data_IF_496988235241
#
_entry.id   IF_496988235241
#
_cell.length_a   1.000
_cell.length_b   1.000
_cell.length_c   1.000
_cell.angle_alpha   90.00
_cell.angle_beta   90.00
_cell.angle_gamma   90.00
#
_symmetry.space_group_name_H-M   'P 1'
#
loop_
_entity.id
_entity.type
_entity.pdbx_description
1 polymer ?
#
# COMPACT_ATOMS: atom_id res chain seq x y z
N UNK A 1 8.46 -1.84 -18.79
CA UNK A 1 9.61 -2.00 -19.38
C UNK A 1 10.76 -1.23 -18.80
N UNK A 2 10.75 -1.38 -17.12
CA UNK A 2 12.10 -0.88 -16.79
C UNK A 2 13.42 -1.92 -16.60
N UNK A 3 14.70 -1.61 -17.95
CA UNK A 3 15.63 -2.28 -18.02
C UNK A 3 16.47 -1.96 -16.70
N UNK A 4 17.03 -3.00 -16.30
CA UNK A 4 18.59 -3.12 -15.83
C UNK A 4 19.28 -1.48 -15.89
N UNK A 5 19.54 -0.98 -14.59
CA UNK A 5 20.48 0.31 -15.26
C UNK A 5 21.85 -0.14 -15.77
N UNK A 6 22.72 0.26 -16.49
CA UNK A 6 23.92 -0.32 -16.93
C UNK A 6 24.79 0.40 -15.99
N UNK A 7 26.17 -0.07 -16.32
CA UNK A 7 27.33 1.02 -15.33
C UNK A 7 27.31 2.00 -14.95
N UNK A 8 26.55 2.62 -16.11
CA UNK A 8 27.15 4.34 -16.64
C UNK A 8 25.88 4.74 -15.63
N UNK A 9 24.63 4.46 -15.92
CA UNK A 9 23.44 5.08 -15.03
C UNK A 9 23.69 4.67 -13.40
N UNK A 10 24.36 3.50 -13.18
CA UNK A 10 24.50 3.34 -12.01
C UNK A 10 25.71 4.50 -11.63
N UNK A 11 26.87 4.78 -12.02
CA UNK A 11 27.67 5.73 -11.83
C UNK A 11 27.60 7.10 -11.91
N UNK A 12 26.45 7.36 -12.56
CA UNK A 12 25.71 8.59 -12.45
C UNK A 12 24.94 8.93 -11.05
N UNK A 13 24.37 7.99 -10.63
CA UNK A 13 23.24 7.85 -9.86
C UNK A 13 24.26 8.16 -8.43
N UNK A 14 25.40 7.24 -8.41
CA UNK A 14 26.21 7.33 -7.51
C UNK A 14 26.38 8.69 -7.31
N UNK A 15 27.37 9.19 -8.62
CA UNK A 15 27.61 10.48 -8.44
C UNK A 15 26.98 11.84 -8.16
N UNK A 16 25.38 11.70 -8.56
CA UNK A 16 24.37 12.47 -8.02
C UNK A 16 24.21 12.20 -6.50
N UNK A 17 23.89 11.20 -6.10
CA UNK A 17 24.22 10.67 -4.68
C UNK A 17 25.14 11.41 -3.30
N UNK A 18 26.41 11.42 -4.04
CA UNK A 18 27.43 12.09 -3.69
C UNK A 18 27.66 13.81 -3.75
N UNK A 19 26.50 14.38 -4.56
CA UNK A 19 26.35 15.88 -5.07
C UNK A 19 25.61 15.90 -3.34
N UNK A 20 24.25 15.25 -3.49
CA UNK A 20 23.12 15.62 -2.84
C UNK A 20 23.71 15.84 -0.76
N UNK A 21 24.56 14.28 -1.15
CA UNK A 21 25.12 13.82 0.59
C UNK A 21 26.00 15.36 1.02
N UNK A 22 27.03 15.94 -0.07
CA UNK A 22 27.93 17.32 -0.23
C UNK A 22 26.79 18.89 -0.06
N UNK A 23 25.55 18.66 -0.96
CA UNK A 23 24.89 19.83 -0.84
C UNK A 23 24.08 20.06 0.91
N UNK A 24 23.85 18.74 1.21
CA UNK A 24 23.19 18.57 2.78
C UNK A 24 24.20 18.96 3.56
N UNK A 25 25.67 18.78 3.58
CA UNK A 25 26.45 18.64 4.45
C UNK A 25 27.21 20.71 4.14
N UNK A 26 26.86 21.09 3.39
CA UNK A 26 27.16 22.76 3.05
C UNK A 26 25.42 23.22 3.99
N UNK A 27 24.42 22.77 3.95
CA UNK A 27 23.53 23.08 4.56
C UNK A 27 23.34 23.45 6.02
N UNK A 28 24.27 22.64 7.17
CA UNK A 28 24.79 22.25 8.12
C UNK A 28 25.77 23.38 8.64
N UNK A 29 25.96 24.83 7.19
CA UNK A 29 26.86 26.01 7.77
C UNK A 29 26.09 26.74 8.17
N UNK A 30 24.77 26.89 8.28
CA UNK A 30 23.58 28.11 8.65
C UNK A 30 23.05 27.98 10.37
N UNK A 31 23.91 28.42 10.92
CA UNK A 31 23.06 28.68 12.02
C UNK A 31 21.67 29.36 12.08
N UNK A 32 20.98 27.99 12.25
CA UNK A 32 19.42 28.64 12.85
C UNK A 32 19.73 28.44 14.22
N UNK A 33 19.05 29.28 14.99
CA UNK A 33 19.83 29.46 16.35
C UNK A 33 18.34 28.42 16.97
N UNK A 34 18.67 27.98 18.36
CA UNK A 34 17.94 27.18 19.18
C UNK A 34 16.47 28.11 19.30
N UNK A 35 15.55 27.56 19.01
CA UNK A 35 14.60 27.84 19.54
C UNK A 35 13.39 26.93 19.12
N UNK A 36 12.99 25.87 20.14
CA UNK A 36 11.85 25.13 19.79
C UNK A 36 10.53 24.92 18.62
N UNK A 37 11.03 25.18 17.73
CA UNK A 37 10.33 25.49 16.41
C UNK A 37 9.12 24.00 16.31
N UNK A 38 7.53 24.57 16.54
CA UNK A 38 6.98 23.72 16.29
C UNK A 38 6.87 22.90 14.83
N UNK A 39 6.79 21.62 14.75
CA UNK A 39 6.68 21.27 12.95
C UNK A 39 5.37 22.22 12.52
N UNK A 40 5.90 22.38 11.00
CA UNK A 40 5.09 22.96 10.10
C UNK A 40 3.87 22.46 9.85
N UNK A 41 2.80 22.64 10.15
CA UNK A 41 1.43 22.00 9.55
C UNK A 41 1.81 21.10 8.42
N UNK A 42 2.38 21.76 7.04
CA UNK A 42 2.33 20.58 5.89
C UNK A 42 3.70 19.76 6.07
N UNK A 43 4.37 19.29 7.23
CA UNK A 43 5.19 18.36 7.58
C UNK A 43 4.49 17.41 8.29
N UNK A 44 3.39 16.98 8.21
CA UNK A 44 2.39 16.03 8.91
C UNK A 44 2.31 14.75 8.00
N UNK A 45 3.02 14.67 7.09
CA UNK A 45 3.12 13.23 6.35
C UNK A 45 3.93 12.02 6.95
N UNK A 46 3.67 10.87 6.72
CA UNK A 46 4.15 10.09 7.50
C UNK A 46 5.19 9.46 7.37
N UNK A 47 6.21 9.75 6.47
CA UNK A 47 7.78 9.41 6.72
C UNK A 47 8.18 10.73 7.40
N UNK A 48 8.20 12.05 7.08
CA UNK A 48 8.58 13.16 7.03
C UNK A 48 8.11 13.39 9.30
N UNK A 49 6.90 12.52 9.35
CA UNK A 49 6.44 12.90 10.76
C UNK A 49 7.63 11.66 11.58
N UNK A 50 8.00 10.24 10.86
CA UNK A 50 8.23 9.79 11.53
C UNK A 50 10.00 9.95 11.88
N UNK A 51 10.61 11.02 10.57
CA UNK A 51 12.07 11.58 10.82
C UNK A 51 12.08 12.68 11.87
N UNK A 52 10.83 13.56 11.97
CA UNK A 52 11.12 14.36 13.38
C UNK A 52 10.87 13.99 14.31
N UNK A 53 9.90 13.07 14.80
CA UNK A 53 9.46 12.44 16.13
C UNK A 53 10.82 11.81 16.26
N UNK A 54 12.33 11.18 15.54
CA UNK A 54 13.16 10.85 16.09
C UNK A 54 14.01 11.70 16.55
N UNK A 55 13.94 12.77 16.27
CA UNK A 55 15.23 13.70 16.10
C UNK A 55 14.97 14.98 17.04
N UNK A 56 14.80 14.92 18.34
CA UNK A 56 15.46 15.93 19.22
C UNK A 56 16.98 16.07 19.45
N UNK A 57 17.53 14.55 18.49
CA UNK A 57 19.15 14.52 18.84
C UNK A 57 19.93 14.16 17.69
N UNK A 58 19.53 13.71 16.46
CA UNK A 58 20.56 13.07 15.63
C UNK A 58 19.79 12.89 14.27
N UNK A 59 18.53 13.81 14.00
CA UNK A 59 18.13 12.83 12.38
C UNK A 59 19.04 13.46 11.10
N UNK A 60 19.81 13.89 11.44
CA UNK A 60 20.64 14.47 10.25
C UNK A 60 22.11 13.25 10.58
N UNK A 61 21.86 12.24 11.51
CA UNK A 61 23.32 11.80 11.63
C UNK A 61 23.88 11.10 10.60
N UNK A 62 24.92 11.48 10.23
CA UNK A 62 26.02 10.48 8.88
C UNK A 62 24.96 8.72 8.67
N UNK A 63 25.08 8.39 9.34
CA UNK A 63 25.15 7.18 9.77
C UNK A 63 23.62 6.49 9.65
N UNK A 64 22.39 7.26 10.09
CA UNK A 64 21.06 7.34 9.44
C UNK A 64 20.68 7.08 8.21
N UNK A 65 21.11 7.91 7.60
CA UNK A 65 21.05 8.70 6.05
C UNK A 65 21.64 7.24 5.21
N UNK A 66 22.94 6.76 5.90
CA UNK A 66 23.55 5.80 5.10
C UNK A 66 23.09 4.88 5.45
N UNK A 67 21.93 4.27 6.45
CA UNK A 67 21.07 3.02 6.73
C UNK A 67 20.34 3.22 5.76
N UNK A 68 19.50 4.18 5.62
CA UNK A 68 18.39 4.68 4.65
C UNK A 68 18.37 4.18 2.97
N UNK A 69 20.01 4.73 2.84
CA UNK A 69 20.08 5.11 1.17
C UNK A 69 20.86 3.32 1.37
N UNK A 70 21.34 2.58 2.30
CA UNK A 70 21.52 1.60 2.20
C UNK A 70 20.59 0.37 1.75
N UNK A 71 19.35 0.58 2.66
CA UNK A 71 18.33 0.06 2.30
C UNK A 71 17.45 0.63 1.00
N UNK A 72 17.86 1.82 0.64
CA UNK A 72 17.23 1.74 -0.88
C UNK A 72 17.98 1.70 -2.15
N UNK A 73 19.39 1.57 -1.79
CA UNK A 73 20.39 1.28 -2.92
C UNK A 73 20.69 -0.29 -2.91
N UNK A 74 20.33 -1.05 -1.51
CA UNK A 74 20.47 -3.00 -1.61
C UNK A 74 19.15 -3.67 -2.13
N UNK A 75 18.11 -3.25 -2.22
CA UNK A 75 16.86 -3.60 -3.16
C UNK A 75 17.00 -3.63 -4.42
N UNK A 76 18.26 -4.71 -4.53
CA UNK A 76 18.44 -5.09 -5.89
C UNK A 76 17.28 -5.83 -6.13
N UNK A 77 16.45 -6.18 -5.43
CA UNK A 77 15.45 -7.31 -6.36
C UNK A 77 14.56 -5.84 -7.04
N UNK A 78 13.74 -6.05 -8.53
CA UNK A 78 13.01 -5.27 -9.00
C UNK A 78 11.91 -4.63 -8.06
N UNK A 79 11.98 -3.67 -8.16
CA UNK A 79 10.92 -2.61 -7.09
C UNK A 79 9.66 -2.90 -7.60
N UNK A 80 8.94 -4.14 -7.36
CA UNK A 80 7.56 -4.43 -7.78
C UNK A 80 6.45 -3.35 -7.00
N UNK A 81 7.04 -2.44 -6.04
CA UNK A 81 6.10 -1.85 -5.11
C UNK A 81 6.06 -0.50 -6.74
N UNK A 82 4.99 0.46 -6.30
CA UNK A 82 4.63 2.05 -7.13
C UNK A 82 5.94 2.94 -6.77
N UNK A 83 6.40 3.30 -7.47
CA UNK A 83 7.05 4.63 -6.75
C UNK A 83 6.44 5.91 -6.36
N UNK A 84 6.68 6.25 -5.15
CA UNK A 84 6.31 7.22 -4.46
C UNK A 84 6.69 8.75 -4.78
N UNK A 85 6.02 9.52 -5.09
CA UNK A 85 6.46 10.88 -5.63
C UNK A 85 7.27 11.59 -4.92
N UNK A 86 7.51 11.10 -3.96
CA UNK A 86 8.87 11.96 -2.83
C UNK A 86 9.99 10.91 -2.92
N UNK A 87 9.57 9.81 -3.57
CA UNK A 87 11.24 8.97 -4.45
C UNK A 87 11.75 9.56 -5.38
N UNK A 88 10.88 10.04 -5.97
CA UNK A 88 11.13 10.69 -7.22
C UNK A 88 12.26 12.28 -7.26
N UNK A 89 11.69 12.61 -5.87
CA UNK A 89 12.49 13.95 -5.54
C UNK A 89 13.76 13.22 -5.11
N UNK A 90 13.97 12.63 -4.30
CA UNK A 90 15.24 11.25 -3.74
C UNK A 90 15.81 10.88 -4.17
N UNK A 91 15.58 10.20 -5.32
CA UNK A 91 15.96 9.28 -6.39
C UNK A 91 17.00 10.38 -7.56
N UNK A 92 16.32 11.38 -8.16
CA UNK A 92 16.28 12.32 -9.15
C UNK A 92 16.80 13.78 -8.90
N UNK A 93 16.19 14.13 -7.26
CA UNK A 93 16.57 15.45 -7.44
C UNK A 93 15.93 16.59 -8.41
N UNK A 94 16.29 17.63 -8.56
CA UNK A 94 15.15 18.86 -9.03
C UNK A 94 14.22 18.10 -10.55
N UNK A 95 15.31 16.93 -11.06
CA UNK A 95 13.95 16.44 -12.32
C UNK A 95 12.95 15.96 -11.78
N UNK A 96 13.56 15.19 -10.64
CA UNK A 96 12.38 13.97 -9.87
C UNK A 96 11.26 15.23 -9.20
N UNK A 97 11.58 16.14 -8.70
CA UNK A 97 10.82 17.23 -8.17
C UNK A 97 9.95 17.82 -9.65
N UNK A 98 10.42 18.18 -10.52
CA UNK A 98 9.10 18.49 -11.56
C UNK A 98 8.57 17.42 -12.32
N UNK A 99 8.68 16.13 -12.03
CA UNK A 99 8.20 14.88 -12.62
C UNK A 99 7.29 14.98 -11.20
N UNK A 100 7.45 14.88 -10.15
CA UNK A 100 6.11 14.92 -9.40
C UNK A 100 5.20 15.94 -9.06
N UNK A 101 5.64 16.92 -9.62
CA UNK A 101 4.62 18.25 -9.50
C UNK A 101 4.01 18.35 -10.91
N UNK A 102 4.54 17.69 -12.00
CA UNK A 102 4.10 17.21 -13.04
C UNK A 102 2.92 16.24 -13.06
N UNK A 103 3.03 15.47 -12.30
CA UNK A 103 2.03 14.04 -11.87
C UNK A 103 0.74 15.08 -11.20
N UNK A 104 1.10 15.81 -10.05
CA UNK A 104 -0.13 16.32 -9.40
C UNK A 104 -0.82 17.67 -9.93
N UNK A 105 -0.56 18.06 -11.14
CA UNK A 105 -0.92 18.65 -12.14
C UNK A 105 -2.15 17.95 -12.64
N UNK A 106 -1.26 17.63 -13.20
CA UNK A 106 -2.18 16.22 -14.17
C UNK A 106 -3.85 16.22 -13.65
N UNK A 107 -3.06 15.29 -12.37
CA UNK A 107 -4.17 14.79 -11.38
C UNK A 107 -4.95 15.39 -11.24
N UNK A 108 -4.98 17.02 -10.51
CA UNK A 108 -5.73 18.08 -10.49
C UNK A 108 -6.83 18.51 -11.97
N UNK A 109 -6.47 18.39 -13.29
CA UNK A 109 -6.99 18.51 -14.31
C UNK A 109 -7.64 17.04 -14.22
N UNK A 110 -7.10 15.84 -14.25
CA UNK A 110 -8.14 14.93 -14.55
C UNK A 110 -9.24 14.71 -13.12
N UNK A 111 -9.07 15.15 -12.27
CA UNK A 111 -10.22 15.20 -11.36
C UNK A 111 -11.46 16.73 -11.80
N UNK A 112 -10.72 17.68 -11.91
CA UNK A 112 -11.61 18.36 -12.46
C UNK A 112 -12.18 18.29 -13.96
N UNK A 113 -12.12 17.41 -14.51
CA UNK A 113 -12.89 17.02 -15.79
C UNK A 113 -11.75 17.69 -16.80
N UNK A 114 -10.71 18.23 -16.51
CA UNK A 114 -10.17 19.50 -17.72
C UNK A 114 -9.56 18.29 -18.28
N UNK A 115 -8.74 17.01 -17.96
CA UNK A 115 -7.58 16.12 -18.38
C UNK A 115 -7.85 14.57 -18.62
N UNK A 116 -8.25 14.21 -19.72
CA UNK A 116 -7.65 12.93 -19.76
C UNK A 116 -7.15 11.84 -19.67
N UNK A 117 -5.78 12.38 -19.49
CA UNK A 117 -4.12 11.93 -19.74
C UNK A 117 -4.21 10.74 -18.61
N UNK A 118 -4.85 10.81 -17.41
CA UNK A 118 -4.71 9.99 -16.22
C UNK A 118 -6.30 9.15 -16.72
N UNK A 119 -5.75 7.90 -17.13
CA UNK A 119 -6.75 6.81 -17.35
C UNK A 119 -7.40 6.21 -15.66
N UNK A 120 -6.76 5.98 -15.09
CA UNK A 120 -7.10 5.00 -14.02
C UNK A 120 -5.99 5.80 -12.94
N UNK A 121 -7.41 6.13 -11.41
CA UNK A 121 -7.27 6.55 -10.33
C UNK A 121 -7.45 5.32 -9.29
N UNK A 122 -6.72 5.52 -8.42
CA UNK A 122 -7.34 4.51 -7.46
C UNK A 122 -6.88 5.03 -6.11
N UNK A 123 -7.67 4.78 -4.92
CA UNK A 123 -7.50 4.98 -3.68
C UNK A 123 -6.83 3.79 -3.18
N UNK A 124 -5.48 4.46 -2.42
CA UNK A 124 -4.71 3.64 -1.54
C UNK A 124 -4.95 3.35 -0.27
N UNK A 125 -6.19 2.35 0.06
CA UNK A 125 -6.39 1.65 1.42
C UNK A 125 -5.42 1.57 2.17
N UNK A 126 -5.41 1.68 3.60
CA UNK A 126 -4.54 1.19 4.63
C UNK A 126 -4.68 0.00 5.12
N UNK A 127 -4.95 -1.44 4.08
CA UNK A 127 -5.24 -2.25 5.41
C UNK A 127 -3.78 -3.37 5.36
N UNK A 128 -4.42 -4.24 6.47
CA UNK A 128 -3.20 -5.36 7.13
C UNK A 128 -3.70 -6.29 7.41
N UNK A 129 -3.13 -7.97 7.04
CA UNK A 129 -2.38 -8.14 5.96
C UNK A 129 -2.78 -7.72 4.79
N UNK A 130 -1.72 -7.66 3.55
CA UNK A 130 -1.57 -7.72 2.10
C UNK A 130 -1.75 -9.51 2.14
N UNK A 131 -3.30 -9.54 1.53
CA UNK A 131 -3.00 -11.03 0.95
C UNK A 131 -3.57 -11.00 -0.50
N UNK A 132 -3.32 -12.51 -1.20
CA UNK A 132 -3.25 -13.21 -2.37
C UNK A 132 -4.28 -14.51 -1.99
N UNK A 133 -5.95 -13.95 -2.54
CA UNK A 133 -6.39 -15.44 -3.07
C UNK A 133 -7.06 -15.47 -4.56
N UNK A 134 -7.33 -16.80 -4.90
CA UNK A 134 -7.84 -17.20 -6.14
C UNK A 134 -7.37 -18.32 -6.41
N UNK A 135 -7.85 -18.78 -7.86
CA UNK A 135 -7.40 -20.02 -7.87
C UNK A 135 -5.55 -20.39 -8.69
N UNK A 136 -5.29 -21.39 -8.76
CA UNK A 136 -3.67 -21.82 -8.41
C UNK A 136 -4.40 -22.43 -9.80
N UNK A 137 -3.70 -21.92 -11.21
CA UNK A 137 -3.50 -22.36 -12.49
C UNK A 137 -2.98 -23.86 -12.24
N UNK A 138 -2.23 -24.13 -11.74
CA UNK A 138 -1.30 -25.62 -11.88
C UNK A 138 -2.22 -26.47 -11.30
N UNK A 139 -3.16 -25.98 -10.44
CA UNK A 139 -3.26 -27.45 -9.45
C UNK A 139 -5.14 -26.92 -9.26
N UNK A 140 -5.76 -26.19 -10.04
CA UNK A 140 -7.12 -25.61 -10.07
C UNK A 140 -7.76 -25.67 -8.35
N UNK A 141 -6.95 -25.21 -7.67
CA UNK A 141 -7.40 -25.37 -6.38
C UNK A 141 -7.25 -23.53 -5.83
N UNK A 142 -8.34 -23.59 -4.93
CA UNK A 142 -8.55 -22.30 -4.22
C UNK A 142 -7.41 -21.74 -3.30
N UNK A 143 -7.10 -21.04 -3.15
CA UNK A 143 -5.98 -20.51 -2.35
C UNK A 143 -5.99 -19.66 -1.57
N UNK A 144 -5.35 -19.45 -0.76
CA UNK A 144 -4.72 -17.83 0.24
C UNK A 144 -3.55 -18.02 0.67
N UNK A 145 -3.10 -16.56 0.80
CA UNK A 145 -1.38 -16.67 1.24
C UNK A 145 -1.05 -15.04 1.11
N UNK A 146 0.26 -15.49 1.47
CA UNK A 146 0.54 -13.55 1.58
C UNK A 146 2.35 -13.41 0.47
N UNK A 147 2.58 -12.51 0.54
CA UNK A 147 3.64 -12.32 -0.65
C UNK A 147 4.71 -13.11 -0.42
N UNK A 148 4.90 -13.98 0.51
CA UNK A 148 5.66 -15.39 0.55
C UNK A 148 5.04 -16.46 -0.21
N UNK A 149 4.07 -16.11 -1.09
CA UNK A 149 3.83 -17.23 -1.93
C UNK A 149 4.72 -16.97 -3.47
N UNK A 150 5.23 -15.94 -3.59
CA UNK A 150 6.84 -15.89 -4.46
C UNK A 150 8.13 -15.99 -3.95
N UNK A 151 8.05 -16.60 -3.06
CA UNK A 151 9.37 -17.11 -2.20
C UNK A 151 10.09 -17.96 -3.10
N UNK A 152 11.32 -18.00 -2.70
CA UNK A 152 12.07 -19.34 -3.42
C UNK A 152 11.23 -20.78 -3.26
N UNK A 153 10.88 -20.75 -1.67
CA UNK A 153 9.98 -22.04 -1.48
C UNK A 153 8.50 -21.26 -1.06
N UNK A 154 7.55 -21.43 -2.41
CA UNK A 154 6.17 -20.94 -1.72
C UNK A 154 5.43 -21.39 -1.03
N UNK A 155 5.28 -20.44 -0.01
CA UNK A 155 4.23 -20.88 0.75
C UNK A 155 2.21 -20.17 0.49
N UNK A 156 2.30 -21.19 -0.24
CA UNK A 156 0.35 -21.44 -0.72
C UNK A 156 0.09 -22.59 0.52
N UNK A 157 -1.49 -21.34 0.57
CA UNK A 157 -1.84 -22.23 1.35
C UNK A 157 -3.16 -22.67 0.76
N UNK A 158 -3.61 -24.05 0.95
CA UNK A 158 -4.77 -25.09 0.31
C UNK A 158 -5.72 -24.90 1.52
N UNK A 159 -5.48 -25.10 2.90
CA UNK A 159 -6.02 -25.80 4.11
C UNK A 159 -5.83 -24.96 5.08
N UNK A 160 -6.32 -25.16 6.21
CA UNK A 160 -5.85 -24.30 7.75
C UNK A 160 -4.71 -25.37 8.28
N UNK A 161 -3.93 -26.67 7.38
CA UNK A 161 -2.94 -27.30 7.78
C UNK A 161 -1.81 -26.36 7.63
N UNK A 162 -1.70 -25.87 6.39
CA UNK A 162 -0.92 -25.14 5.31
C UNK A 162 -0.82 -23.66 6.16
N UNK A 163 -1.82 -23.27 6.37
CA UNK A 163 -1.30 -22.25 7.45
C UNK A 163 -1.07 -22.20 8.57
N UNK A 164 -1.45 -23.22 9.57
CA UNK A 164 -0.76 -23.53 10.81
C UNK A 164 0.77 -23.53 10.46
N UNK A 165 1.52 -24.56 9.36
CA UNK A 165 2.62 -24.61 9.05
C UNK A 165 3.37 -23.94 8.45
N UNK A 166 2.81 -23.08 7.45
CA UNK A 166 3.63 -21.57 7.13
C UNK A 166 3.58 -20.42 8.10
N UNK A 167 2.42 -20.01 8.44
CA UNK A 167 1.82 -18.85 9.60
C UNK A 167 1.33 -19.28 10.79
N UNK A 168 2.14 -20.20 11.50
CA UNK A 168 1.15 -20.06 13.14
C UNK A 168 2.15 -19.73 13.54
N UNK A 169 3.21 -19.01 13.97
CA UNK A 169 3.84 -18.57 14.78
C UNK A 169 3.59 -17.14 14.77
N UNK A 170 2.68 -16.54 13.87
CA UNK A 170 1.77 -15.22 13.69
C UNK A 170 0.58 -15.40 13.56
N UNK A 171 -0.21 -15.67 15.10
CA UNK A 171 -1.11 -16.14 15.60
C UNK A 171 -2.70 -15.25 14.53
N UNK A 172 -2.35 -13.53 14.69
CA UNK A 172 -3.32 -13.10 14.00
C UNK A 172 -3.50 -13.24 13.00
N UNK A 173 -2.15 -13.21 12.18
CA UNK A 173 -2.11 -13.06 10.64
C UNK A 173 -2.75 -14.81 9.94
N UNK A 174 -2.16 -15.62 10.94
CA UNK A 174 -3.13 -16.99 10.62
C UNK A 174 -4.77 -17.09 11.20
N UNK A 175 -5.33 -16.50 11.83
CA UNK A 175 -7.04 -16.67 11.51
C UNK A 175 -7.05 -15.95 10.70
N UNK A 176 -6.88 -14.78 10.00
CA UNK A 176 -7.24 -13.85 8.96
C UNK A 176 -6.88 -14.50 7.77
N UNK A 177 -6.02 -15.01 7.47
CA UNK A 177 -5.99 -16.14 5.94
C UNK A 177 -6.88 -17.30 6.40
N UNK A 178 -7.35 -18.01 7.19
CA UNK A 178 -8.06 -19.10 7.88
C UNK A 178 -9.73 -18.84 7.71
N UNK A 179 -9.72 -17.32 8.11
CA UNK A 179 -11.16 -16.76 7.36
C UNK A 179 -11.28 -16.47 6.00
N UNK A 180 -9.95 -15.89 5.41
CA UNK A 180 -9.57 -16.12 4.23
C UNK A 180 -10.20 -17.25 3.56
N UNK A 181 -9.27 -18.34 3.76
CA UNK A 181 -9.54 -19.00 2.98
C UNK A 181 -11.26 -20.24 3.29
N UNK A 182 -11.99 -19.92 4.07
CA UNK A 182 -13.10 -19.77 4.79
C UNK A 182 -14.47 -19.51 3.82
N UNK A 183 -14.29 -18.34 4.08
CA UNK A 183 -15.09 -17.05 2.79
C UNK A 183 -15.12 -17.22 1.85
N UNK A 184 -13.96 -16.70 1.09
CA UNK A 184 -13.36 -16.54 -0.29
C UNK A 184 -14.12 -17.33 -1.05
N UNK A 185 -13.80 -18.57 -0.85
CA UNK A 185 -14.07 -18.93 -2.05
C UNK A 185 -15.30 -19.38 -2.58
N UNK A 186 -16.42 -18.56 -1.86
CA UNK A 186 -18.00 -18.35 -2.10
C UNK A 186 -18.09 -17.25 -3.15
N UNK A 187 -17.00 -16.20 -3.08
CA UNK A 187 -17.31 -14.97 -3.79
C UNK A 187 -17.26 -15.51 -5.41
N UNK A 188 -16.34 -16.28 -5.51
CA UNK A 188 -16.15 -16.44 -6.87
C UNK A 188 -15.00 -15.82 -7.34
N UNK A 189 -14.07 -15.91 -7.17
CA UNK A 189 -12.59 -15.25 -7.53
C UNK A 189 -12.05 -15.81 -8.71
N UNK A 190 -11.81 -15.62 -9.90
CA UNK A 190 -11.51 -16.09 -11.18
C UNK A 190 -10.30 -15.83 -11.25
N UNK A 191 -9.02 -16.05 -11.33
CA UNK A 191 -8.10 -15.89 -11.47
C UNK A 191 -7.06 -15.54 -10.03
N UNK A 192 -6.36 -14.82 -10.01
CA UNK A 192 -5.48 -14.01 -8.52
C UNK A 192 -5.32 -12.66 -8.57
N UNK A 193 -6.30 -12.32 -7.17
CA UNK A 193 -6.34 -11.29 -6.60
C UNK A 193 -5.42 -11.14 -5.89
N UNK A 194 -4.81 -10.06 -5.59
CA UNK A 194 -3.86 -9.48 -4.46
C UNK A 194 -4.74 -8.48 -3.24
N UNK A 195 -5.16 -8.15 -1.91
CA UNK A 195 -6.02 -6.83 -1.82
C UNK A 195 -5.59 -6.64 -0.56
N UNK A 196 -5.76 -5.86 0.25
CA UNK A 196 -5.85 -5.45 1.69
C UNK A 196 -6.80 -6.16 2.76
N UNK A 197 -6.59 -6.60 3.65
CA UNK A 197 -7.42 -7.25 4.46
C UNK A 197 -7.55 -6.10 5.93
N UNK A 198 -9.31 -5.44 5.57
CA UNK A 198 -9.76 -4.55 6.24
C UNK A 198 -10.28 -4.59 7.65
N UNK A 199 -10.94 -5.59 8.16
CA UNK A 199 -11.03 -6.21 9.04
C UNK A 199 -11.93 -7.74 9.37
N UNK A 200 -11.65 -8.54 10.37
CA UNK A 200 -12.47 -9.65 10.89
C UNK A 200 -13.86 -8.78 11.50
N UNK A 201 -14.92 -9.86 11.88
CA UNK A 201 -16.05 -9.42 12.51
C UNK A 201 -15.65 -8.89 13.73
N UNK A 202 -14.75 -9.42 14.75
CA UNK A 202 -14.03 -8.85 15.89
C UNK A 202 -13.37 -7.57 15.70
N UNK A 203 -13.05 -7.03 15.09
CA UNK A 203 -12.31 -5.61 14.48
C UNK A 203 -12.91 -4.50 14.14
N UNK A 204 -14.38 -4.82 14.38
CA UNK A 204 -15.80 -4.10 13.88
C UNK A 204 -16.18 -3.61 15.40
N UNK A 205 -15.96 -1.89 15.82
CA UNK A 205 -16.54 -1.01 16.47
C UNK A 205 -17.69 -0.52 16.15
N UNK A 206 -18.09 0.11 17.33
CA UNK A 206 -19.18 1.40 16.81
C UNK A 206 -18.93 2.41 17.51
N UNK A 207 -18.96 3.79 16.80
CA UNK A 207 -18.55 5.42 17.20
C UNK A 207 -19.72 6.13 17.26
N UNK A 208 -20.38 6.95 17.97
CA UNK A 208 -20.82 7.59 17.44
C UNK A 208 -19.79 8.94 17.17
N UNK A 209 -20.07 9.74 15.65
CA UNK A 209 -19.55 11.00 14.99
C UNK A 209 -20.86 11.93 14.80
N UNK A 210 -20.48 13.07 15.24
CA UNK A 210 -21.17 14.19 15.31
C UNK A 210 -22.71 13.85 15.28
N UNK A 211 -23.14 12.89 16.66
CA UNK A 211 -24.47 12.32 16.03
C UNK A 211 -25.22 11.29 15.46
N UNK A 212 -24.36 10.35 14.80
CA UNK A 212 -24.66 9.83 13.52
C UNK A 212 -24.16 8.21 14.14
N UNK A 213 -24.55 7.15 14.40
CA UNK A 213 -23.78 5.77 14.52
C UNK A 213 -23.08 5.76 13.55
N UNK A 214 -21.74 5.36 13.70
CA UNK A 214 -21.03 4.46 12.82
C UNK A 214 -20.51 3.42 12.61
N UNK A 215 -20.24 2.87 12.24
CA UNK A 215 -19.46 1.20 12.47
C UNK A 215 -17.83 1.60 11.93
N UNK A 216 -17.00 1.04 12.81
CA UNK A 216 -15.80 1.03 12.95
C UNK A 216 -14.84 0.18 12.74
N UNK A 217 -13.45 0.83 12.04
CA UNK A 217 -12.24 -0.30 12.18
C UNK A 217 -11.51 0.16 11.54
N UNK A 218 -9.97 -0.18 12.52
CA UNK A 218 -8.83 0.03 12.47
C UNK A 218 -7.53 -1.48 11.81
N UNK A 219 -7.54 -1.46 10.37
CA UNK A 219 -6.59 -2.29 10.27
C UNK A 219 -5.21 -1.72 10.50
N UNK A 220 -5.05 -1.05 10.29
CA UNK A 220 -3.12 -0.56 10.11
C UNK A 220 -3.32 0.93 11.00
N UNK A 221 -2.57 1.92 10.35
CA UNK A 221 -2.99 3.05 10.51
C UNK A 221 -4.12 4.00 10.42
N UNK A 222 -5.06 3.90 9.52
CA UNK A 222 -5.93 4.69 9.85
C UNK A 222 -7.14 3.57 10.02
N UNK A 223 -7.79 4.70 10.90
CA UNK A 223 -9.67 4.28 11.03
C UNK A 223 -10.61 4.50 10.32
N UNK A 224 -11.16 3.31 9.86
CA UNK A 224 -12.52 3.73 8.57
C UNK A 224 -13.67 3.99 9.64
N UNK A 225 -14.44 4.53 9.06
CA UNK A 225 -15.49 4.88 9.50
C UNK A 225 -16.82 4.75 8.83
N UNK A 226 -18.06 3.86 8.94
CA UNK A 226 -18.86 3.94 8.04
C UNK A 226 -20.08 3.99 8.86
N UNK A 227 -21.24 4.63 7.77
CA UNK A 227 -22.71 5.29 8.47
C UNK A 227 -23.08 3.92 8.91
N UNK A 228 -23.58 3.60 10.14
CA UNK A 228 -24.25 2.24 9.80
C UNK A 228 -25.38 1.97 9.71
N UNK A 229 -26.53 3.33 8.99
CA UNK A 229 -27.92 3.01 8.56
C UNK A 229 -27.72 3.16 7.19
N UNK A 230 -26.37 3.16 6.42
CA UNK A 230 -25.91 2.86 4.65
C UNK A 230 -26.00 1.91 4.75
N UNK A 231 -26.21 1.47 3.54
CA UNK A 231 -26.24 0.10 2.77
C UNK A 231 -24.72 -0.49 2.95
N UNK A 232 -23.72 0.08 2.95
CA UNK A 232 -22.17 -0.29 3.09
C UNK A 232 -22.41 -0.69 4.52
N UNK A 233 -22.52 -0.14 5.21
CA UNK A 233 -22.90 -0.20 7.11
C UNK A 233 -23.43 -1.26 7.45
N UNK A 234 -25.06 -1.51 6.74
CA UNK A 234 -25.47 -3.22 6.66
C UNK A 234 -24.57 -4.04 6.44
N UNK A 235 -23.87 -3.86 5.41
CA UNK A 235 -23.12 -5.09 4.59
C UNK A 235 -21.63 -5.44 5.84
N UNK A 236 -21.12 -4.67 5.93
CA UNK A 236 -19.99 -4.29 6.95
C UNK A 236 -20.39 -5.06 8.26
N UNK A 237 -21.42 -4.59 8.99
CA UNK A 237 -22.05 -5.22 10.06
C UNK A 237 -22.39 -6.70 9.86
N UNK A 238 -23.07 -7.51 8.91
CA UNK A 238 -23.23 -8.66 8.80
C UNK A 238 -21.84 -9.40 8.14
N UNK A 239 -21.04 -9.00 7.23
CA UNK A 239 -19.60 -9.66 7.05
C UNK A 239 -18.72 -10.73 8.34
N UNK A 240 -18.01 -11.21 8.10
CA UNK A 240 -17.31 -11.92 8.88
C UNK A 240 -15.96 -11.19 8.08
N UNK A 241 -15.68 -10.63 7.28
CA UNK A 241 -14.22 -10.23 6.69
C UNK A 241 -14.83 -9.42 5.84
N UNK A 242 -13.69 -7.94 5.67
CA UNK A 242 -13.45 -7.03 4.86
C UNK A 242 -11.86 -6.90 3.85
N UNK A 243 -12.23 -6.58 2.60
CA UNK A 243 -11.00 -6.91 1.64
C UNK A 243 -11.47 -5.70 0.80
N UNK A 244 -10.10 -5.40 0.97
CA UNK A 244 -10.05 -4.23 -0.44
C UNK A 244 -9.33 -4.71 -1.65
N UNK A 245 -9.56 -5.33 -2.95
CA UNK A 245 -8.42 -5.72 -3.95
C UNK A 245 -8.14 -4.75 -4.60
N UNK A 246 -6.72 -4.57 -5.33
CA UNK A 246 -6.29 -3.63 -6.10
C UNK A 246 -4.98 -4.37 -6.92
N UNK A 247 -4.93 -5.40 -7.04
CA UNK A 247 -3.56 -6.14 -8.41
C UNK A 247 -4.63 -6.99 -8.57
N UNK A 248 -4.39 -8.04 -9.90
CA UNK A 248 -4.89 -8.27 -10.54
C UNK A 248 -3.21 -9.22 -10.87
N UNK A 249 -2.75 -11.08 -10.42
CA UNK A 249 -1.84 -11.76 -11.25
C UNK A 249 -2.82 -13.08 -12.35
N UNK A 250 -1.58 -12.74 -13.27
CA UNK A 250 -2.05 -14.05 -14.07
C UNK A 250 -1.52 -15.29 -13.52
N UNK A 251 -0.42 -15.59 -12.94
CA UNK A 251 0.46 -16.66 -12.07
C UNK A 251 0.97 -16.65 -10.93
N UNK A 252 1.71 -17.52 -10.05
CA UNK A 252 2.47 -17.36 -9.19
C UNK A 252 4.07 -17.36 -9.23
N UNK A 253 4.20 -16.90 -10.80
CA UNK A 253 5.37 -17.19 -11.06
C UNK A 253 6.57 -16.52 -10.60
N UNK A 254 5.89 -14.84 -10.74
CA UNK A 254 6.41 -13.85 -10.22
C UNK A 254 5.33 -12.56 -9.84
N UNK A 255 6.11 -11.83 -8.87
CA UNK A 255 5.55 -10.48 -8.41
C UNK A 255 5.11 -9.83 -9.91
N UNK A 256 6.63 -9.86 -10.23
CA UNK A 256 6.46 -8.59 -11.79
C UNK A 256 5.09 -9.05 -12.82
N UNK A 257 4.66 -10.03 -12.62
CA UNK A 257 2.94 -10.12 -13.13
C UNK A 257 1.96 -9.59 -12.82
N UNK A 258 2.51 -8.57 -11.60
CA UNK A 258 1.19 -7.61 -11.43
C UNK A 258 0.67 -6.87 -12.37
N UNK A 259 -0.93 -6.92 -12.20
CA UNK A 259 -1.71 -5.84 -13.11
C UNK A 259 -2.24 -4.69 -12.27
N UNK A 260 -2.37 -3.50 -12.35
CA UNK A 260 -2.85 -2.94 -10.95
C UNK A 260 -4.11 -2.72 -11.36
N UNK A 261 -4.93 -2.71 -10.48
CA UNK A 261 -6.69 -2.74 -11.06
C UNK A 261 -7.06 -4.20 -10.61
N UNK A 262 -8.30 -4.20 -9.98
CA UNK A 262 -8.72 -5.42 -9.99
C UNK A 262 -10.72 -4.94 -10.19
N UNK A 263 -10.46 -5.94 -11.29
CA UNK A 263 -12.06 -6.18 -11.38
C UNK A 263 -12.91 -6.68 -10.64
N UNK A 264 -13.38 -6.15 -9.80
CA UNK A 264 -14.50 -7.44 -8.76
C UNK A 264 -15.93 -7.35 -9.84
N UNK A 265 -16.33 -6.43 -10.71
CA UNK A 265 -17.85 -6.96 -10.73
C UNK A 265 -18.17 -8.60 -11.31
N UNK A 266 -17.26 -9.12 -11.14
CA UNK A 266 -17.50 -10.48 -11.79
C UNK A 266 -18.28 -10.99 -10.16
N UNK A 267 -17.56 -10.85 -9.41
CA UNK A 267 -17.50 -11.29 -8.09
C UNK A 267 -18.78 -11.20 -7.57
N UNK A 268 -19.17 -12.38 -6.82
CA UNK A 268 -20.75 -12.72 -6.06
C UNK A 268 -20.24 -12.08 -4.63
N UNK A 269 -21.90 -11.24 -4.62
CA UNK A 269 -21.94 -10.73 -3.21
C UNK A 269 -22.12 -11.86 -2.19
N UNK A 270 -21.41 -12.11 -1.03
CA UNK A 270 -22.27 -12.93 0.06
C UNK A 270 -22.18 -11.96 1.47
N UNK A 271 -23.16 -12.78 2.46
CA UNK A 271 -22.85 -12.06 3.58
C UNK A 271 -21.83 -12.14 4.55
N UNK A 272 -21.45 -12.50 4.12
CA UNK A 272 -20.31 -13.32 5.10
C UNK A 272 -18.58 -12.19 4.54
N UNK A 273 -18.81 -11.53 3.26
CA UNK A 273 -17.56 -11.31 2.78
C UNK A 273 -17.64 -9.64 2.02
N UNK A 274 -17.54 -8.74 2.57
CA UNK A 274 -17.39 -7.57 2.14
C UNK A 274 -16.30 -7.26 1.36
N UNK A 275 -16.60 -6.63 0.44
CA UNK A 275 -15.43 -6.46 -0.61
C UNK A 275 -15.55 -5.22 -1.08
N UNK A 276 -14.35 -4.51 -1.95
CA UNK A 276 -14.98 -3.35 -2.49
C UNK A 276 -13.17 -3.34 -3.58
N UNK A 277 -13.15 -2.73 -4.29
CA UNK A 277 -11.93 -2.33 -5.07
C UNK A 277 -11.10 -0.87 -4.85
N UNK A 278 -10.23 -0.59 -5.45
CA UNK A 278 -9.14 0.52 -4.62
C UNK A 278 -9.58 1.55 -6.19
N UNK A 279 -10.37 0.97 -6.74
CA UNK A 279 -10.35 1.96 -7.84
C UNK A 279 -11.32 3.79 -7.09
N UNK A 280 -10.92 5.09 -7.51
CA UNK A 280 -11.88 5.88 -7.40
C UNK A 280 -12.49 6.52 -8.52
N UNK A 281 -14.02 6.20 -8.11
CA UNK A 281 -14.75 6.96 -9.18
C UNK A 281 -15.25 8.06 -8.57
N UNK A 282 -15.00 9.07 -9.00
CA UNK A 282 -16.53 10.48 -8.88
C UNK A 282 -16.92 10.59 -10.09
N UNK A 283 -18.25 10.24 -9.80
CA UNK A 283 -19.12 10.13 -10.36
C UNK A 283 -19.80 11.91 -10.67
N UNK A 284 -19.52 12.68 -10.23
CA UNK A 284 -20.22 13.98 -9.80
C UNK A 284 -19.26 15.12 -10.57
N UNK A 285 -18.16 15.05 -10.81
CA UNK A 285 -17.12 15.63 -11.70
C UNK A 285 -16.44 17.36 -11.12
N UNK A 286 -17.24 17.27 -8.96
CA UNK A 286 -16.32 18.06 -8.66
C UNK A 286 -15.96 17.94 -7.46
N UNK A 287 -14.68 18.11 -7.30
CA UNK A 287 -13.96 18.27 -6.10
C UNK A 287 -13.90 19.11 -4.95
#
# INVERSE_FOLDING_TARGET
MMGMMNKQEKAKHAKNMKRLSKDMSNMKGNNYGGGGHKVPDYVKGTLTRKLYEKTETSVFSKDWWKEQLTEVLTETKANTHLTHLEELILTQGQDGFNQAKSFLYELIKNLKGESNNIKNVSVKWDGAPAIWAGINPDNAKFFVGTKSIFNKEPKINYTSQDIDKNHGHAAGLAKKLKLALQYLPAVGINGILQGDFMFDSDDVGTSDIEGTTHYTFKPNTIRYAVEANSEIGKKILSAKIGIIWHTTYKDLSSESGASFGADVSGLSETPNVWFDNAYFKDDTGVL
#
